data_IF_399910634873
#
_entry.id   IF_399910634873
#
_cell.length_a   1.000
_cell.length_b   1.000
_cell.length_c   1.000
_cell.angle_alpha   90.00
_cell.angle_beta   90.00
_cell.angle_gamma   90.00
#
_symmetry.space_group_name_H-M   'P 1'
#
loop_
_entity.id
_entity.type
_entity.pdbx_description
1 polymer ?
#
# COMPACT_ATOMS: atom_id res chain seq x y z
N UNK A 1 -34.57 13.43 -12.71
CA UNK A 1 -33.69 15.15 -13.81
C UNK A 1 -32.55 13.74 -14.03
N UNK A 2 -31.97 13.38 -15.27
CA UNK A 2 -31.93 13.64 -16.48
C UNK A 2 -31.17 14.65 -17.01
N UNK A 3 -29.81 14.62 -17.70
CA UNK A 3 -29.44 13.91 -18.66
C UNK A 3 -27.86 13.53 -19.40
N UNK A 4 -27.55 12.76 -19.48
CA UNK A 4 -26.76 12.49 -20.80
C UNK A 4 -25.35 13.32 -20.86
N UNK A 5 -24.40 12.83 -21.63
CA UNK A 5 -24.14 11.76 -23.25
C UNK A 5 -22.65 11.52 -23.19
N UNK A 6 -21.73 10.17 -23.59
CA UNK A 6 -22.23 9.43 -24.61
C UNK A 6 -20.94 8.32 -24.25
N UNK A 7 -21.30 7.10 -24.55
CA UNK A 7 -21.74 5.85 -25.67
C UNK A 7 -22.21 4.95 -25.17
N UNK A 8 -23.41 4.37 -25.69
CA UNK A 8 -24.16 3.12 -25.97
C UNK A 8 -24.18 2.14 -24.94
N UNK A 9 -25.20 2.19 -24.05
CA UNK A 9 -25.79 0.84 -23.59
C UNK A 9 -25.94 -0.06 -24.97
N UNK A 10 -25.12 -0.98 -24.14
CA UNK A 10 -25.25 -2.76 -25.25
C UNK A 10 -26.00 -3.66 -23.61
N UNK A 11 -26.87 -4.21 -24.41
CA UNK A 11 -27.73 -5.27 -23.23
C UNK A 11 -27.44 -6.46 -23.52
N UNK A 12 -27.25 -7.16 -22.19
CA UNK A 12 -26.95 -8.89 -22.16
C UNK A 12 -25.65 -8.72 -22.88
N UNK A 13 -24.91 -9.31 -22.48
CA UNK A 13 -23.90 -10.53 -22.19
C UNK A 13 -22.39 -9.80 -21.62
N UNK A 14 -21.90 -11.23 -20.75
CA UNK A 14 -20.89 -10.67 -19.97
C UNK A 14 -19.60 -10.44 -20.76
N UNK A 15 -18.27 -9.36 -20.49
CA UNK A 15 -17.02 -9.92 -20.42
C UNK A 15 -16.93 -8.86 -18.85
N UNK A 16 -16.48 -9.59 -17.75
CA UNK A 16 -15.77 -9.13 -17.01
C UNK A 16 -14.39 -9.01 -17.42
N UNK A 17 -14.07 -7.62 -17.68
CA UNK A 17 -12.23 -7.36 -17.58
C UNK A 17 -11.71 -7.52 -16.35
N UNK A 18 -11.09 -8.53 -16.21
CA UNK A 18 -10.62 -8.37 -14.72
C UNK A 18 -9.14 -8.34 -15.55
N UNK A 19 -8.76 -7.18 -15.84
CA UNK A 19 -7.07 -6.79 -15.76
C UNK A 19 -7.11 -6.28 -13.81
N UNK A 20 -6.13 -7.72 -13.59
CA UNK A 20 -6.09 -8.15 -12.27
C UNK A 20 -6.08 -6.56 -11.26
N UNK A 21 -7.33 -6.72 -10.38
CA UNK A 21 -7.36 -6.11 -9.52
C UNK A 21 -6.37 -6.94 -8.42
N UNK A 22 -5.26 -6.61 -8.87
CA UNK A 22 -3.84 -7.26 -7.94
C UNK A 22 -3.86 -6.30 -6.48
N UNK A 23 -4.55 -7.08 -5.32
CA UNK A 23 -5.22 -6.69 -3.84
C UNK A 23 -3.84 -6.00 -3.57
N UNK A 24 -3.63 -4.83 -3.55
CA UNK A 24 -2.56 -5.03 -2.06
C UNK A 24 -2.67 -4.99 -1.14
N UNK A 25 -2.16 -6.03 -0.45
CA UNK A 25 -1.70 -6.22 0.78
C UNK A 25 -0.84 -5.63 1.85
N UNK A 26 -1.21 -5.04 2.58
CA UNK A 26 0.45 -4.40 3.00
C UNK A 26 0.30 -4.67 4.80
N UNK A 27 1.33 -5.75 5.09
CA UNK A 27 1.70 -5.72 6.50
C UNK A 27 2.45 -5.32 7.12
N UNK A 28 2.47 -4.80 8.61
CA UNK A 28 3.46 -4.44 9.19
C UNK A 28 3.61 -4.86 10.86
N UNK A 29 5.07 -4.53 11.08
CA UNK A 29 5.07 -5.36 12.32
C UNK A 29 6.33 -4.18 13.45
N UNK A 30 5.72 -3.91 14.50
CA UNK A 30 6.69 -2.37 14.97
C UNK A 30 7.11 -3.01 16.32
N UNK A 31 8.08 -2.60 17.06
CA UNK A 31 8.80 -2.60 17.73
C UNK A 31 8.74 -1.26 18.41
N UNK A 32 8.22 -1.21 20.35
CA UNK A 32 8.17 -0.15 20.36
C UNK A 32 9.75 0.35 20.87
N UNK A 33 9.89 1.31 21.24
CA UNK A 33 11.18 2.05 21.87
C UNK A 33 11.38 1.42 23.24
N UNK A 34 12.27 1.03 23.98
CA UNK A 34 12.52 0.31 25.16
C UNK A 34 12.06 1.38 26.18
N UNK A 35 12.31 2.83 26.19
CA UNK A 35 12.10 3.75 26.83
C UNK A 35 11.49 5.14 25.76
N UNK A 36 11.11 5.48 26.93
CA UNK A 36 11.01 6.91 26.26
C UNK A 36 11.78 8.31 26.33
N UNK A 37 12.48 8.63 24.92
CA UNK A 37 13.46 9.19 24.60
C UNK A 37 14.85 8.30 23.88
N UNK A 38 14.25 7.05 24.07
CA UNK A 38 15.15 6.12 23.22
C UNK A 38 15.16 6.23 21.60
N UNK A 39 15.81 5.93 20.93
CA UNK A 39 16.15 5.55 19.36
C UNK A 39 16.18 3.91 18.91
N UNK A 40 15.65 3.11 19.62
CA UNK A 40 15.80 1.80 19.82
C UNK A 40 14.57 1.09 18.59
N UNK A 41 13.55 2.00 18.39
CA UNK A 41 12.42 1.42 17.90
C UNK A 41 12.62 1.11 16.23
N UNK A 42 11.43 0.33 16.13
CA UNK A 42 11.88 -0.28 14.69
C UNK A 42 10.39 -0.58 13.75
N UNK A 43 10.17 -0.66 12.65
CA UNK A 43 8.52 -0.84 11.44
C UNK A 43 9.24 -1.48 10.45
N UNK A 44 9.03 -2.79 10.55
CA UNK A 44 8.96 -3.85 9.19
C UNK A 44 7.76 -3.71 8.53
N UNK A 45 7.58 -3.15 7.47
CA UNK A 45 6.61 -3.26 6.35
C UNK A 45 6.73 -4.38 5.21
N UNK A 46 5.57 -5.10 4.93
CA UNK A 46 6.08 -6.19 3.71
C UNK A 46 4.71 -5.82 2.90
N UNK A 47 4.84 -6.09 1.66
CA UNK A 47 3.30 -5.72 0.43
C UNK A 47 3.67 -7.19 0.09
N UNK A 48 2.17 -7.42 -0.57
CA UNK A 48 1.72 -8.78 -1.07
C UNK A 48 0.77 -8.27 -1.84
N UNK A 49 0.95 -9.10 -3.05
CA UNK A 49 -0.35 -8.93 -4.22
C UNK A 49 0.25 -7.91 -5.12
N UNK A 50 -0.76 -7.20 -5.60
CA UNK A 50 -0.28 -5.79 -6.85
C UNK A 50 0.98 -5.94 -7.94
N UNK A 51 1.64 -5.25 -8.29
CA UNK A 51 2.66 -5.37 -9.20
C UNK A 51 3.88 -4.52 -8.43
N UNK A 52 5.09 -5.61 -8.43
CA UNK A 52 6.40 -5.14 -7.93
C UNK A 52 7.46 -4.25 -8.57
N UNK A 53 8.32 -3.95 -8.36
CA UNK A 53 8.81 -3.43 -7.04
C UNK A 53 8.09 -2.45 -6.02
N UNK A 54 8.14 -2.74 -5.20
CA UNK A 54 7.14 -1.94 -4.32
C UNK A 54 8.37 -1.03 -3.21
N UNK A 55 8.44 0.47 -2.90
CA UNK A 55 8.78 1.20 -2.00
C UNK A 55 8.23 1.98 -0.81
N UNK A 56 8.52 1.85 0.13
CA UNK A 56 7.95 1.94 1.15
C UNK A 56 8.96 3.51 1.77
N UNK A 57 7.99 4.40 2.64
CA UNK A 57 8.55 5.39 3.01
C UNK A 57 7.82 5.59 4.26
N UNK A 58 8.59 6.53 5.25
CA UNK A 58 7.94 6.15 6.87
C UNK A 58 7.96 7.83 6.92
N UNK A 59 7.38 8.58 7.59
CA UNK A 59 6.92 9.79 7.63
C UNK A 59 7.81 11.10 6.65
N UNK A 60 7.12 10.63 5.33
CA UNK A 60 7.56 11.63 4.30
C UNK A 60 9.26 10.82 3.89
N UNK A 61 9.75 10.32 4.06
CA UNK A 61 11.26 10.11 4.51
C UNK A 61 11.81 9.35 2.93
N UNK A 62 13.04 9.18 3.10
CA UNK A 62 13.35 8.55 1.84
C UNK A 62 12.46 6.80 1.76
N UNK A 63 12.19 6.82 0.04
CA UNK A 63 12.24 5.59 0.06
C UNK A 63 12.99 4.14 -0.04
N UNK A 64 12.81 3.55 0.54
CA UNK A 64 12.96 2.20 0.63
C UNK A 64 12.88 1.34 0.09
N UNK A 65 13.48 -0.27 -0.22
CA UNK A 65 13.46 -1.63 -1.11
C UNK A 65 12.88 -2.52 -0.05
N UNK A 66 13.38 -2.25 1.14
CA UNK A 66 13.34 -3.66 2.18
C UNK A 66 12.06 -3.27 3.15
N UNK A 67 11.28 -1.78 3.43
CA UNK A 67 10.40 -1.82 4.04
C UNK A 67 11.12 -2.07 5.73
N UNK A 68 12.16 -1.72 5.69
CA UNK A 68 12.57 -2.06 7.03
C UNK A 68 13.08 -0.66 7.93
N UNK A 69 12.63 -0.38 8.26
CA UNK A 69 12.70 1.20 9.28
C UNK A 69 13.33 0.74 10.63
N UNK A 70 14.70 1.31 10.66
CA UNK A 70 15.20 0.80 12.36
C UNK A 70 15.53 2.22 13.15
N UNK A 71 15.87 2.16 14.23
CA UNK A 71 16.64 3.32 14.83
C UNK A 71 15.29 4.43 15.17
N UNK A 72 14.31 4.04 14.91
CA UNK A 72 12.77 5.28 15.04
C UNK A 72 13.27 5.54 16.77
N UNK A 73 12.93 6.80 17.13
CA UNK A 73 12.66 7.58 18.06
C UNK A 73 11.62 7.36 18.72
N UNK A 74 11.08 7.43 19.96
CA UNK A 74 9.73 7.48 20.73
C UNK A 74 9.03 8.86 20.35
#
# INVERSE_FOLDING_TARGET
MFIVTSCTYEHWEKVAITCANSTISLTYTETDVSTCGATDGSIAVSGAGGVLPYTFSLNEGDFIANGNFSNLAA
#
